data_IF_597638135798
#
_entry.id   IF_597638135798
#
_cell.length_a   1.000
_cell.length_b   1.000
_cell.length_c   1.000
_cell.angle_alpha   90.00
_cell.angle_beta   90.00
_cell.angle_gamma   90.00
#
_symmetry.space_group_name_H-M   'P 1'
#
loop_
_entity.id
_entity.type
_entity.pdbx_description
1 polymer ?
#
# COMPACT_ATOMS: atom_id res chain seq x y z
N UNK A 1 10.84 16.10 -5.10
CA UNK A 1 11.34 16.92 -6.16
C UNK A 1 11.00 15.89 -7.98
N UNK A 2 10.49 14.53 -7.73
CA UNK A 2 10.36 13.52 -8.70
C UNK A 2 8.72 13.74 -8.91
N UNK A 3 8.17 13.92 -8.06
CA UNK A 3 6.67 13.89 -8.22
C UNK A 3 5.83 15.35 -9.00
N UNK A 4 6.90 16.82 -8.38
CA UNK A 4 6.56 18.03 -9.28
C UNK A 4 7.30 17.98 -10.59
N UNK A 5 8.69 17.24 -10.85
CA UNK A 5 8.68 16.84 -12.40
C UNK A 5 8.02 16.14 -12.88
N UNK A 6 7.56 14.85 -12.88
CA UNK A 6 6.68 14.02 -13.45
C UNK A 6 5.52 14.67 -13.38
N UNK A 7 4.41 15.82 -12.70
CA UNK A 7 3.33 16.42 -13.19
C UNK A 7 3.44 17.32 -14.20
N UNK A 8 5.11 18.13 -14.33
CA UNK A 8 5.40 18.64 -15.17
C UNK A 8 5.32 18.33 -16.50
N UNK A 9 5.71 16.87 -16.88
CA UNK A 9 6.07 16.14 -18.03
C UNK A 9 4.57 16.00 -18.39
N UNK A 10 3.69 15.01 -17.45
CA UNK A 10 2.56 15.01 -17.98
C UNK A 10 1.56 15.86 -18.45
N UNK A 11 1.28 17.49 -17.06
CA UNK A 11 0.89 18.78 -17.82
C UNK A 11 1.28 18.97 -19.47
N UNK A 12 2.12 18.88 -19.83
CA UNK A 12 2.27 18.87 -21.56
C UNK A 12 2.12 17.99 -22.48
N UNK A 13 1.56 17.02 -22.00
CA UNK A 13 1.21 15.93 -22.76
C UNK A 13 -0.19 16.01 -23.19
N UNK A 14 -0.59 15.33 -24.38
CA UNK A 14 -1.91 15.04 -24.84
C UNK A 14 -2.30 14.04 -24.07
N UNK A 15 -4.16 14.03 -23.68
CA UNK A 15 -4.01 12.33 -22.74
C UNK A 15 -4.43 10.97 -23.45
N UNK A 16 -3.77 11.55 -25.48
CA UNK A 16 -3.68 10.06 -25.67
C UNK A 16 -1.88 9.65 -25.75
N UNK A 17 -1.04 10.57 -25.38
CA UNK A 17 0.67 9.88 -25.28
C UNK A 17 0.46 9.79 -23.59
N UNK A 18 -0.40 10.20 -22.95
CA UNK A 18 -0.02 9.94 -21.52
C UNK A 18 0.24 8.41 -21.46
N UNK A 19 -0.96 7.20 -21.68
CA UNK A 19 -0.54 5.53 -21.79
C UNK A 19 0.63 5.27 -22.35
N UNK A 20 1.70 6.09 -23.55
CA UNK A 20 2.80 5.82 -23.81
C UNK A 20 4.27 6.11 -22.95
N UNK A 21 4.28 7.30 -22.51
CA UNK A 21 4.55 7.39 -21.46
C UNK A 21 4.80 6.65 -20.28
N UNK A 22 3.51 6.26 -19.57
CA UNK A 22 3.63 5.52 -18.27
C UNK A 22 3.83 4.01 -18.65
N UNK A 23 3.62 3.20 -19.95
CA UNK A 23 3.73 2.18 -19.79
C UNK A 23 5.21 2.00 -19.75
N UNK A 24 6.39 2.16 -20.07
CA UNK A 24 7.50 1.85 -19.56
C UNK A 24 7.63 1.80 -18.25
N UNK A 25 7.31 3.05 -17.07
CA UNK A 25 7.05 2.96 -16.09
C UNK A 25 6.62 2.08 -15.39
N UNK A 26 5.51 1.14 -15.87
CA UNK A 26 4.71 0.04 -15.39
C UNK A 26 5.12 -1.24 -16.12
N UNK A 27 6.33 -1.07 -16.83
CA UNK A 27 6.69 -2.55 -17.04
C UNK A 27 7.05 -3.32 -15.79
N UNK A 28 7.15 -4.59 -15.56
CA UNK A 28 7.73 -5.12 -14.70
C UNK A 28 9.12 -5.22 -14.05
N UNK A 29 9.97 -5.25 -15.50
CA UNK A 29 11.20 -4.71 -15.03
C UNK A 29 11.29 -3.39 -14.23
N UNK A 30 10.80 -2.40 -14.58
CA UNK A 30 10.51 -0.83 -13.79
C UNK A 30 10.31 -1.60 -12.53
N UNK A 31 8.67 -1.93 -11.95
CA UNK A 31 8.37 -2.32 -10.86
C UNK A 31 9.05 -3.44 -10.08
N UNK A 32 10.10 -4.03 -10.57
CA UNK A 32 10.63 -5.34 -9.53
C UNK A 32 11.96 -4.13 -9.58
N UNK A 33 12.47 -3.43 -10.05
CA UNK A 33 13.80 -2.19 -10.00
C UNK A 33 13.40 -1.35 -8.90
N UNK A 34 12.12 -0.84 -8.73
CA UNK A 34 11.58 0.09 -8.24
C UNK A 34 11.49 -0.81 -6.26
N UNK A 35 10.73 -1.85 -6.28
CA UNK A 35 10.59 -2.36 -5.48
C UNK A 35 11.99 -3.08 -4.75
N UNK A 36 12.94 -3.49 -5.65
CA UNK A 36 14.41 -3.81 -4.98
C UNK A 36 14.79 -2.61 -4.34
N UNK A 37 14.62 -1.11 -4.75
CA UNK A 37 15.53 -0.44 -4.44
C UNK A 37 15.19 0.06 -3.29
N UNK A 38 13.67 0.20 -3.33
CA UNK A 38 12.55 0.26 -1.89
C UNK A 38 13.44 -1.04 -0.44
N UNK A 39 13.56 -1.67 -0.97
CA UNK A 39 13.97 -3.16 0.08
C UNK A 39 15.62 -2.67 0.35
N UNK A 40 16.34 -2.22 -0.50
CA UNK A 40 17.60 -2.08 -0.16
C UNK A 40 17.92 -1.01 0.54
N UNK A 41 16.63 0.30 0.61
CA UNK A 41 16.80 1.30 1.27
C UNK A 41 16.27 1.09 2.46
N UNK A 42 15.23 0.52 2.64
CA UNK A 42 14.72 -0.06 3.92
C UNK A 42 16.19 -1.03 4.83
N UNK A 43 16.40 -1.73 4.30
CA UNK A 43 17.44 -2.59 4.89
C UNK A 43 18.42 -1.98 5.12
N UNK A 44 19.44 -0.81 4.65
CA UNK A 44 20.47 -0.04 4.95
C UNK A 44 19.73 1.04 6.19
N UNK A 45 18.59 1.56 6.17
CA UNK A 45 17.98 2.05 6.91
C UNK A 45 17.53 1.50 8.52
N UNK A 46 17.19 0.05 8.27
CA UNK A 46 16.85 -0.16 9.21
C UNK A 46 17.23 -2.00 10.18
N UNK A 47 17.81 -2.41 9.38
CA UNK A 47 18.27 -3.49 9.40
C UNK A 47 19.70 -3.25 9.63
N UNK A 48 20.64 -2.60 8.93
CA UNK A 48 22.12 -2.50 9.38
C UNK A 48 22.22 -1.58 10.34
N UNK A 49 21.36 -0.67 10.78
CA UNK A 49 21.81 0.12 12.05
C UNK A 49 20.76 -0.67 13.44
N UNK A 50 20.21 -2.12 13.81
CA UNK A 50 19.96 -2.59 14.28
C UNK A 50 18.78 -1.97 15.09
N UNK A 51 17.87 -1.51 14.14
CA UNK A 51 16.25 -0.68 14.61
C UNK A 51 15.61 -1.69 15.13
N UNK A 52 15.25 -1.26 15.72
CA UNK A 52 13.66 -2.59 16.26
C UNK A 52 12.34 -1.89 15.54
N UNK A 53 12.47 -0.86 15.18
CA UNK A 53 11.33 -0.35 13.98
C UNK A 53 10.94 -1.86 13.25
N UNK A 54 11.67 -2.32 11.92
CA UNK A 54 11.28 -3.66 11.75
C UNK A 54 9.92 -4.80 13.02
N UNK A 55 10.33 -4.80 13.88
CA UNK A 55 10.00 -5.41 14.28
C UNK A 55 8.19 -4.59 14.38
N UNK A 56 8.17 -3.51 15.02
CA UNK A 56 6.89 -2.88 15.00
C UNK A 56 6.33 -2.83 14.02
N UNK A 57 7.22 -2.35 12.64
CA UNK A 57 6.41 -2.64 11.57
C UNK A 57 5.47 -3.94 11.25
N UNK A 58 6.05 -5.22 11.58
CA UNK A 58 5.34 -6.31 11.46
C UNK A 58 4.47 -6.51 12.53
N UNK A 59 4.75 -5.84 13.74
CA UNK A 59 3.48 -6.05 15.14
C UNK A 59 2.30 -5.08 14.78
N UNK A 60 2.57 -3.67 14.53
CA UNK A 60 1.43 -2.90 14.21
C UNK A 60 0.66 -3.04 12.23
N UNK A 61 1.45 -3.56 11.70
CA UNK A 61 0.52 -3.93 10.21
C UNK A 61 -0.06 -5.24 10.73
N UNK A 62 0.54 -6.25 11.72
CA UNK A 62 -0.51 -7.47 11.69
C UNK A 62 -1.56 -7.42 12.62
N UNK A 63 -1.49 -6.21 13.50
CA UNK A 63 -2.56 -5.77 13.71
C UNK A 63 -3.84 -5.27 13.05
N UNK A 64 -3.32 -3.79 12.24
CA UNK A 64 -4.52 -3.32 10.87
C UNK A 64 -4.38 -4.71 10.23
N UNK A 65 -4.14 -5.31 9.98
CA UNK A 65 -4.64 -6.30 8.97
C UNK A 65 -5.23 -7.15 9.75
N UNK A 66 -5.45 -7.94 11.13
CA UNK A 66 -6.20 -9.09 11.70
C UNK A 66 -7.57 -7.90 12.06
N UNK A 67 -7.49 -6.72 11.85
CA UNK A 67 -8.40 -5.93 12.72
C UNK A 67 -9.76 -5.83 11.36
N UNK A 68 -8.55 -5.61 10.20
CA UNK A 68 -9.48 -5.45 8.66
C UNK A 68 -9.94 -6.52 8.65
N UNK A 69 -8.96 -7.78 8.36
CA UNK A 69 -9.48 -9.31 8.11
C UNK A 69 -10.88 -9.54 9.04
N UNK A 70 -10.86 -9.18 10.16
CA UNK A 70 -11.86 -9.58 10.99
C UNK A 70 -13.43 -8.68 11.04
N UNK A 71 -13.15 -7.65 10.35
CA UNK A 71 -14.10 -6.44 9.86
C UNK A 71 -15.77 -7.18 9.59
N UNK A 72 -15.40 -7.88 8.27
CA UNK A 72 -16.49 -8.65 7.45
C UNK A 72 -17.29 -9.44 8.98
N UNK A 73 -16.60 -10.26 9.72
CA UNK A 73 -17.62 -11.30 10.69
C UNK A 73 -18.06 -10.48 11.64
N UNK A 74 -17.46 -9.42 12.40
CA UNK A 74 -18.07 -8.59 13.12
C UNK A 74 -19.13 -7.72 12.57
N UNK A 75 -19.02 -7.61 11.43
CA UNK A 75 -20.65 -6.94 10.51
C UNK A 75 -22.03 -8.14 10.31
N UNK A 76 -21.36 -9.25 10.33
CA UNK A 76 -22.39 -10.39 10.05
C UNK A 76 -23.04 -11.23 11.74
N UNK A 77 -21.86 -10.64 12.87
CA UNK A 77 -22.56 -10.96 13.86
C UNK A 77 -23.17 -9.88 14.31
N UNK A 78 -23.25 -8.02 14.58
CA UNK A 78 -23.98 -7.62 14.65
C UNK A 78 -25.57 -7.72 13.55
N UNK A 79 -25.31 -7.60 12.63
CA UNK A 79 -26.39 -7.99 11.24
C UNK A 79 -27.69 -8.97 12.30
N UNK A 80 -26.75 -10.03 12.67
CA UNK A 80 -27.78 -11.00 13.47
C UNK A 80 -28.09 -10.47 14.42
N UNK A 81 -27.35 -9.66 15.43
CA UNK A 81 -27.59 -8.76 16.68
C UNK A 81 -28.84 -8.54 16.80
N UNK A 82 -28.94 -7.47 15.69
CA UNK A 82 -30.26 -6.40 15.29
C UNK A 82 -31.10 -7.19 14.87
N UNK A 83 -30.80 -8.30 14.00
CA UNK A 83 -32.28 -9.15 13.53
C UNK A 83 -33.14 -10.22 15.25
N UNK A 84 -32.37 -10.57 15.79
CA UNK A 84 -32.36 -10.94 17.01
C UNK A 84 -33.13 -10.01 18.29
N UNK A 85 -32.63 -8.86 18.20
CA UNK A 85 -33.02 -7.26 19.00
C UNK A 85 -34.52 -6.66 18.54
N UNK A 86 -34.98 -6.77 17.07
CA UNK A 86 -36.10 -6.75 16.76
C UNK A 86 -37.39 -7.43 16.74
N UNK A 87 -36.88 -9.07 17.39
CA UNK A 87 -38.06 -10.07 17.58
C UNK A 87 -38.02 -10.24 18.91
N UNK A 88 -37.89 -9.08 19.70
CA UNK A 88 -38.21 -9.01 21.26
C UNK A 88 -38.76 -7.66 21.06
#
# INVERSE_FOLDING_TARGET
MALRRFYQEIKGKKLSEVPEHVKPMLSLGYIKKAIQRGMDNYHAKYIETSSPEPLFHVCYGGMIFSYLVALPHERRHLEHQQQHAQHH
#
